data_IF_226335830539
#
_entry.id   IF_226335830539
#
_cell.length_a   1.000
_cell.length_b   1.000
_cell.length_c   1.000
_cell.angle_alpha   90.00
_cell.angle_beta   90.00
_cell.angle_gamma   90.00
#
_symmetry.space_group_name_H-M   'P 1'
#
loop_
_entity.id
_entity.type
_entity.pdbx_description
1 polymer ?
#
# COMPACT_ATOMS: atom_id res chain seq x y z
N UNK A 1 -0.39 -44.99 11.25
CA UNK A 1 0.79 -44.52 10.15
C UNK A 1 0.58 -44.44 8.62
N UNK A 2 -0.35 -43.35 8.69
CA UNK A 2 0.75 -41.96 7.99
C UNK A 2 1.41 -43.10 6.36
N UNK A 3 0.53 -42.78 5.41
CA UNK A 3 0.86 -42.29 4.01
C UNK A 3 1.12 -40.57 3.39
N UNK A 4 2.12 -40.09 4.07
CA UNK A 4 2.49 -38.97 3.48
C UNK A 4 3.48 -39.05 2.49
N UNK A 5 3.46 -38.88 1.37
CA UNK A 5 4.64 -38.55 0.43
C UNK A 5 4.38 -39.03 -1.05
N UNK A 6 3.46 -38.22 -1.62
CA UNK A 6 3.36 -37.78 -3.19
C UNK A 6 2.37 -36.58 -3.53
N UNK A 7 3.30 -35.29 -3.54
CA UNK A 7 2.73 -34.28 -4.29
C UNK A 7 4.29 -33.31 -4.15
N UNK A 8 4.90 -33.79 -5.13
CA UNK A 8 5.94 -32.96 -5.75
C UNK A 8 6.21 -33.04 -7.31
N UNK A 9 6.14 -32.08 -7.66
CA UNK A 9 7.10 -31.68 -9.44
C UNK A 9 6.14 -32.40 -10.63
N UNK A 10 5.28 -31.85 -11.14
CA UNK A 10 5.26 -32.06 -12.72
C UNK A 10 4.12 -30.63 -13.07
N UNK A 11 5.52 -29.98 -13.17
CA UNK A 11 5.35 -28.51 -14.08
C UNK A 11 5.59 -28.82 -15.18
N UNK A 12 4.67 -29.45 -15.76
CA UNK A 12 4.89 -29.99 -17.38
C UNK A 12 5.29 -28.49 -18.24
N UNK A 13 6.41 -28.91 -19.17
CA UNK A 13 6.51 -28.13 -20.03
C UNK A 13 5.52 -27.81 -20.97
N UNK A 14 4.95 -26.46 -21.44
CA UNK A 14 5.02 -26.08 -22.57
C UNK A 14 5.90 -25.40 -23.44
N UNK A 15 7.28 -26.09 -23.81
CA UNK A 15 7.41 -25.58 -25.09
C UNK A 15 7.08 -24.50 -26.46
N UNK A 16 6.83 -23.32 -26.13
CA UNK A 16 6.95 -22.21 -26.90
C UNK A 16 7.90 -21.28 -26.82
N UNK A 17 9.16 -21.27 -27.44
CA UNK A 17 10.01 -20.33 -27.70
C UNK A 17 9.98 -19.20 -26.59
N UNK A 18 10.80 -19.54 -25.07
CA UNK A 18 11.20 -18.06 -24.60
C UNK A 18 12.08 -17.59 -25.61
N UNK A 19 11.95 -16.38 -25.65
CA UNK A 19 12.74 -15.59 -26.20
C UNK A 19 13.61 -15.03 -24.91
N UNK A 20 14.92 -15.77 -25.02
CA UNK A 20 15.99 -15.81 -23.46
C UNK A 20 16.30 -14.11 -23.84
N UNK A 21 16.08 -13.90 -22.50
CA UNK A 21 16.66 -12.66 -22.35
C UNK A 21 18.19 -12.64 -22.98
N UNK A 22 18.85 -11.57 -23.72
CA UNK A 22 19.71 -11.43 -24.52
C UNK A 22 20.77 -11.93 -23.34
N UNK A 23 21.99 -12.77 -23.32
CA UNK A 23 22.55 -12.75 -22.62
C UNK A 23 24.49 -12.71 -23.42
N UNK A 24 24.13 -11.36 -24.40
CA UNK A 24 25.47 -10.82 -24.63
C UNK A 24 26.27 -10.09 -23.26
N UNK A 25 27.54 -10.21 -23.43
CA UNK A 25 28.12 -9.89 -22.28
C UNK A 25 27.86 -8.06 -21.96
N UNK A 26 27.18 -7.41 -22.45
CA UNK A 26 26.96 -5.83 -22.31
C UNK A 26 26.99 -5.41 -20.67
N UNK A 27 27.18 -4.96 -20.13
CA UNK A 27 27.34 -4.49 -18.63
C UNK A 27 25.99 -4.06 -18.28
N UNK A 28 25.95 -4.90 -17.09
CA UNK A 28 25.01 -4.91 -15.90
C UNK A 28 25.62 -3.63 -15.22
N UNK A 29 24.73 -2.84 -14.88
CA UNK A 29 24.86 -1.86 -14.13
C UNK A 29 24.82 -2.45 -12.23
N UNK A 30 25.59 -3.25 -11.72
CA UNK A 30 25.64 -3.63 -10.31
C UNK A 30 25.60 -2.57 -9.55
N UNK A 31 25.99 -1.08 -9.21
CA UNK A 31 26.21 -0.09 -8.67
C UNK A 31 24.58 -0.26 -7.64
N UNK A 32 24.43 -0.21 -6.27
CA UNK A 32 23.60 -0.51 -5.33
C UNK A 32 23.00 1.03 -5.42
N UNK A 33 21.76 1.50 -5.87
CA UNK A 33 21.11 2.59 -5.57
C UNK A 33 20.41 2.71 -4.07
N UNK A 34 20.83 3.74 -3.33
CA UNK A 34 20.49 4.03 -1.76
C UNK A 34 19.24 5.59 -2.23
N UNK A 35 18.22 4.92 -1.54
CA UNK A 35 16.88 6.01 -1.87
C UNK A 35 16.66 6.06 -0.10
N UNK A 36 16.68 7.53 0.00
CA UNK A 36 15.88 7.81 1.45
C UNK A 36 14.18 8.39 1.71
N UNK A 37 13.72 8.52 2.52
CA UNK A 37 12.64 9.40 2.10
C UNK A 37 11.95 9.51 3.64
N UNK A 38 11.80 11.36 4.44
CA UNK A 38 11.79 11.57 5.73
C UNK A 38 10.66 12.55 5.19
N UNK A 39 9.41 12.34 6.56
CA UNK A 39 8.71 12.81 6.70
C UNK A 39 8.60 13.45 8.17
N UNK A 40 8.61 14.47 8.41
CA UNK A 40 8.34 15.02 9.81
C UNK A 40 7.21 15.83 9.33
N UNK A 41 6.40 16.03 10.29
CA UNK A 41 4.65 16.61 10.94
C UNK A 41 4.83 17.33 12.12
N UNK A 42 3.54 18.26 12.17
CA UNK A 42 3.22 18.68 13.05
C UNK A 42 1.76 18.62 12.63
N UNK A 43 1.06 18.28 14.04
CA UNK A 43 -0.42 18.33 14.24
C UNK A 43 -1.03 18.70 15.06
N UNK A 44 -2.35 19.49 15.02
CA UNK A 44 -3.18 20.37 15.74
C UNK A 44 -4.34 20.05 15.95
N UNK A 45 -5.16 19.57 16.95
CA UNK A 45 -6.21 19.12 17.30
C UNK A 45 -6.92 20.12 17.56
N UNK A 46 -8.15 21.09 16.94
CA UNK A 46 -8.33 22.56 17.54
C UNK A 46 -9.50 22.46 18.98
N UNK A 47 -10.17 20.99 18.69
CA UNK A 47 -11.43 20.31 19.85
C UNK A 47 -10.52 19.95 21.09
N UNK A 48 -9.54 19.65 20.99
CA UNK A 48 -8.81 19.65 22.14
C UNK A 48 -7.77 20.35 22.60
N UNK A 49 -7.54 21.59 21.84
CA UNK A 49 -6.18 22.14 22.39
C UNK A 49 -5.33 21.96 21.79
N UNK A 50 -4.91 20.44 21.31
CA UNK A 50 -3.45 19.93 21.76
C UNK A 50 -3.03 19.59 20.64
N UNK A 51 -1.45 19.92 20.57
CA UNK A 51 -0.48 19.85 19.21
C UNK A 51 0.78 18.61 19.28
N UNK A 52 1.03 17.62 18.62
CA UNK A 52 2.41 16.96 18.45
C UNK A 52 2.91 16.90 17.17
N UNK A 53 4.33 16.90 17.52
CA UNK A 53 5.24 16.55 17.01
C UNK A 53 5.48 15.50 16.27
N UNK A 54 5.76 14.62 15.05
CA UNK A 54 5.64 13.39 14.86
C UNK A 54 6.80 13.08 13.62
N UNK A 55 7.69 12.49 13.37
CA UNK A 55 8.61 11.82 12.38
C UNK A 55 7.53 10.36 12.25
N UNK A 56 6.59 11.31 10.71
CA UNK A 56 5.71 9.72 10.54
C UNK A 56 6.52 8.78 9.86
N UNK A 57 7.80 9.04 8.68
CA UNK A 57 8.39 8.09 8.23
C UNK A 57 9.55 8.64 8.01
N UNK A 58 10.78 7.65 8.49
CA UNK A 58 12.24 7.89 7.91
C UNK A 58 12.80 6.48 7.25
N UNK A 59 12.27 6.43 5.72
CA UNK A 59 12.80 5.49 5.20
C UNK A 59 14.13 5.30 4.40
N UNK A 60 14.74 4.10 4.59
CA UNK A 60 15.67 4.20 3.45
C UNK A 60 15.54 2.60 2.80
N UNK A 61 15.79 2.83 1.51
CA UNK A 61 15.96 1.36 0.45
C UNK A 61 17.37 1.47 0.07
N UNK A 62 17.53 0.12 -0.52
CA UNK A 62 18.62 -0.02 -1.25
C UNK A 62 18.49 -1.06 -2.51
N UNK A 63 18.67 -0.83 -3.66
CA UNK A 63 17.99 -1.71 -4.87
C UNK A 63 19.23 -1.96 -5.44
N UNK A 64 19.53 -3.19 -6.53
CA UNK A 64 20.26 -3.13 -7.36
C UNK A 64 20.10 -4.75 -8.19
N UNK A 65 21.14 -4.52 -9.36
CA UNK A 65 21.13 -5.99 -10.06
C UNK A 65 22.09 -6.51 -9.71
N UNK A 66 22.58 -8.08 -9.56
CA UNK A 66 23.21 -8.99 -9.59
C UNK A 66 23.61 -9.17 -11.18
N UNK A 67 22.69 -9.80 -11.63
CA UNK A 67 22.87 -10.43 -12.97
C UNK A 67 21.72 -9.47 -13.96
N UNK A 68 21.58 -9.38 -15.17
CA UNK A 68 19.95 -8.74 -16.26
C UNK A 68 18.50 -9.26 -15.57
N UNK A 69 19.06 -10.99 -15.14
CA UNK A 69 17.82 -11.21 -14.45
C UNK A 69 17.57 -11.46 -13.03
N UNK A 70 18.94 -10.97 -12.09
CA UNK A 70 18.44 -11.20 -11.00
C UNK A 70 19.15 -9.54 -10.04
N UNK A 71 17.87 -9.30 -9.43
CA UNK A 71 17.66 -7.92 -8.75
C UNK A 71 17.34 -8.43 -7.08
N UNK A 72 17.15 -7.02 -6.26
CA UNK A 72 17.42 -7.06 -4.73
C UNK A 72 16.63 -5.73 -4.66
N UNK A 73 15.77 -6.24 -3.76
CA UNK A 73 15.39 -4.49 -2.64
C UNK A 73 15.68 -5.23 -1.24
N UNK A 74 15.92 -4.16 -0.54
CA UNK A 74 15.85 -3.92 0.99
C UNK A 74 15.47 -2.51 1.29
N UNK A 75 14.67 -2.39 2.16
CA UNK A 75 13.69 -1.04 2.89
C UNK A 75 13.24 -1.41 4.01
N UNK A 76 13.81 -0.49 4.79
CA UNK A 76 13.75 -0.10 6.06
C UNK A 76 12.90 0.99 6.72
N UNK A 77 12.22 0.89 7.63
CA UNK A 77 11.38 2.52 7.85
C UNK A 77 12.11 2.60 8.85
N UNK A 78 13.04 3.36 9.54
CA UNK A 78 14.03 4.15 11.00
C UNK A 78 13.12 4.44 11.90
N UNK A 79 11.98 5.21 11.35
CA UNK A 79 11.11 5.79 12.36
C UNK A 79 9.31 5.69 11.29
N UNK A 80 9.05 4.32 11.37
CA UNK A 80 7.59 4.81 11.54
C UNK A 80 6.64 5.08 12.28
N UNK A 81 6.21 6.81 12.66
CA UNK A 81 5.56 6.69 14.25
C UNK A 81 6.72 6.27 15.07
N UNK A 82 8.17 6.27 15.55
CA UNK A 82 9.02 6.52 15.87
C UNK A 82 8.93 4.91 16.66
N UNK A 83 8.53 3.71 15.63
CA UNK A 83 8.77 2.71 15.62
C UNK A 83 9.79 2.35 14.49
N UNK A 84 10.91 1.29 14.24
CA UNK A 84 11.68 0.81 13.56
C UNK A 84 10.90 -0.30 12.89
N UNK A 85 10.97 -1.07 11.80
CA UNK A 85 10.03 -1.79 11.01
C UNK A 85 10.63 -2.08 9.27
N UNK A 86 11.07 -3.53 9.72
CA UNK A 86 11.40 -4.13 8.03
C UNK A 86 10.34 -3.97 7.19
N UNK A 87 10.65 -3.43 6.06
CA UNK A 87 9.44 -3.29 5.04
C UNK A 87 9.39 -3.77 3.85
N UNK A 88 10.35 -3.95 3.45
CA UNK A 88 10.55 -5.10 2.00
C UNK A 88 11.95 -5.84 1.96
N UNK A 89 12.06 -6.58 1.68
CA UNK A 89 13.16 -8.09 1.79
C UNK A 89 13.18 -8.60 0.67
N UNK A 90 13.64 -8.39 -0.65
CA UNK A 90 13.31 -9.40 -1.32
C UNK A 90 14.50 -9.59 -2.90
N UNK A 91 14.34 -10.66 -2.88
CA UNK A 91 15.19 -11.14 -4.59
C UNK A 91 14.04 -11.36 -5.77
N UNK A 92 14.31 -10.68 -7.06
CA UNK A 92 13.34 -11.02 -7.88
C UNK A 92 14.14 -11.74 -9.20
N UNK A 93 14.27 -12.38 -9.84
CA UNK A 93 14.28 -13.26 -11.04
C UNK A 93 13.64 -12.86 -12.23
N UNK A 94 13.93 -11.94 -13.46
CA UNK A 94 13.45 -11.27 -14.90
C UNK A 94 13.55 -12.57 -15.39
N UNK A 95 12.96 -13.67 -15.56
CA UNK A 95 12.96 -15.31 -16.73
C UNK A 95 13.01 -14.85 -18.24
N UNK A 96 12.25 -13.92 -18.39
CA UNK A 96 11.92 -13.87 -19.67
C UNK A 96 11.54 -12.01 -19.57
N UNK A 97 11.30 -10.96 -20.87
CA UNK A 97 10.79 -9.99 -20.96
C UNK A 97 9.62 -9.75 -20.45
N UNK A 98 9.22 -8.85 -19.60
CA UNK A 98 8.11 -8.76 -18.87
C UNK A 98 7.39 -9.59 -17.47
N UNK A 99 8.38 -10.66 -17.47
CA UNK A 99 7.90 -11.47 -16.20
C UNK A 99 8.85 -11.12 -14.99
N UNK A 100 8.23 -11.01 -14.10
CA UNK A 100 9.12 -11.01 -12.49
C UNK A 100 8.78 -12.05 -11.85
N UNK A 101 9.37 -12.74 -11.28
CA UNK A 101 9.44 -13.65 -10.12
C UNK A 101 10.24 -12.99 -8.77
N UNK A 102 8.80 -12.61 -8.04
CA UNK A 102 9.48 -11.91 -6.69
C UNK A 102 9.15 -12.89 -5.76
N UNK A 103 10.74 -13.31 -4.82
CA UNK A 103 10.28 -14.24 -3.16
C UNK A 103 10.74 -13.45 -2.42
N UNK A 104 10.19 -13.39 -1.20
CA UNK A 104 10.95 -12.72 0.22
C UNK A 104 9.70 -12.03 0.81
N UNK A 105 10.31 -10.96 1.73
CA UNK A 105 8.67 -10.21 2.55
C UNK A 105 8.67 -9.18 1.81
N UNK A 106 7.14 -8.38 1.48
CA UNK A 106 6.79 -7.69 0.31
C UNK A 106 5.63 -7.02 0.66
N UNK A 107 5.47 -5.63 0.05
CA UNK A 107 3.89 -5.28 -0.29
C UNK A 107 3.03 -5.92 -0.57
N UNK A 108 1.96 -6.85 -0.40
CA UNK A 108 1.31 -7.47 -0.59
C UNK A 108 0.31 -6.98 -2.18
N UNK A 109 0.33 -7.26 -3.30
CA UNK A 109 -0.07 -6.68 -4.68
C UNK A 109 -1.75 -5.90 -4.42
N UNK A 110 -2.09 -5.72 -4.09
CA UNK A 110 -3.35 -5.09 -3.62
C UNK A 110 -3.89 -3.07 -3.13
N UNK A 111 -4.66 -2.73 -3.70
CA UNK A 111 -4.98 -1.25 -4.36
C UNK A 111 -4.12 -0.62 -4.58
N UNK A 112 -4.09 0.92 -5.35
CA UNK A 112 -3.97 1.89 -5.46
C UNK A 112 -3.53 2.55 -4.67
N UNK A 113 -3.87 3.46 -3.65
CA UNK A 113 -3.73 4.35 -2.35
C UNK A 113 -2.19 3.64 -1.61
N UNK A 114 -2.41 2.18 -1.03
CA UNK A 114 -1.74 1.17 -0.61
C UNK A 114 -0.47 1.35 -1.06
N UNK A 115 -0.48 0.98 -2.14
CA UNK A 115 1.05 1.02 -3.06
C UNK A 115 1.94 1.97 -2.97
N UNK A 116 1.14 3.59 -2.88
CA UNK A 116 2.11 4.53 -2.82
C UNK A 116 3.58 4.62 -2.08
N UNK A 117 4.26 5.04 -2.48
CA UNK A 117 5.51 5.30 -1.76
C UNK A 117 5.06 6.81 -1.03
N UNK A 118 5.91 7.15 0.26
CA UNK A 118 5.44 8.05 1.16
C UNK A 118 5.83 9.00 0.06
N UNK A 119 6.30 9.83 -0.68
CA UNK A 119 6.87 10.56 -1.13
C UNK A 119 6.07 11.09 -2.49
N UNK A 120 5.20 9.63 -2.76
CA UNK A 120 3.94 9.65 -4.05
C UNK A 120 2.92 10.52 -3.16
N UNK A 121 2.51 10.55 -2.16
CA UNK A 121 1.04 10.51 -1.51
C UNK A 121 1.19 12.17 -1.84
N UNK A 122 -0.62 12.43 -1.72
CA UNK A 122 -0.67 13.79 -2.29
C UNK A 122 -1.15 14.44 -0.51
N UNK A 123 -1.69 13.85 0.25
CA UNK A 123 -1.85 14.08 1.11
C UNK A 123 -0.79 13.96 2.32
N UNK A 124 -0.49 14.60 3.69
CA UNK A 124 0.14 14.34 4.61
C UNK A 124 -0.59 12.82 5.38
N UNK A 125 -1.85 12.55 5.66
CA UNK A 125 -2.08 11.62 5.93
C UNK A 125 -2.92 10.47 5.28
N UNK A 126 -2.91 9.23 5.20
CA UNK A 126 -3.17 8.35 4.29
C UNK A 126 -4.73 8.21 4.18
N UNK A 127 -5.51 7.43 3.38
CA UNK A 127 -6.79 7.45 3.20
C UNK A 127 -6.91 6.30 4.49
N UNK A 128 -8.44 5.96 4.35
CA UNK A 128 -8.74 5.06 5.34
C UNK A 128 -8.95 3.57 4.46
N UNK A 129 -8.65 3.68 2.82
CA UNK A 129 -8.41 2.12 2.62
C UNK A 129 -6.69 1.85 2.71
N UNK A 130 -6.03 2.95 2.72
CA UNK A 130 -4.82 2.77 2.65
C UNK A 130 -4.30 3.03 4.26
N UNK A 131 -4.76 2.91 5.45
CA UNK A 131 -4.43 2.93 6.87
C UNK A 131 -5.00 1.72 7.26
N UNK A 132 -6.34 0.96 7.35
CA UNK A 132 -7.04 0.23 7.98
C UNK A 132 -7.45 -0.25 6.78
N UNK A 133 -7.00 -0.89 6.02
CA UNK A 133 -7.71 -1.77 5.05
C UNK A 133 -7.09 -2.71 3.94
N UNK A 134 -5.78 -1.42 3.80
CA UNK A 134 -5.29 -2.40 2.55
C UNK A 134 -3.78 -2.54 2.06
N UNK A 135 -3.45 -1.89 3.56
CA UNK A 135 -1.77 -2.22 2.93
C UNK A 135 -1.07 -2.87 4.28
N UNK A 136 -1.37 -4.21 3.54
CA UNK A 136 -0.74 -5.83 3.85
C UNK A 136 0.68 -5.96 3.33
N UNK A 137 1.60 -6.47 4.33
CA UNK A 137 2.84 -6.90 4.12
C UNK A 137 3.35 -7.97 4.82
N UNK A 138 3.78 -9.01 3.61
CA UNK A 138 3.91 -10.21 4.18
C UNK A 138 5.04 -11.37 3.51
N UNK A 139 5.35 -12.04 4.09
CA UNK A 139 6.35 -12.76 3.31
C UNK A 139 5.71 -14.24 2.20
N UNK A 140 5.93 -14.10 1.58
CA UNK A 140 6.00 -15.06 -0.26
C UNK A 140 5.92 -14.98 -1.14
N UNK A 141 5.45 -15.45 -2.11
CA UNK A 141 6.00 -15.08 -3.70
C UNK A 141 5.53 -14.35 -4.87
N UNK A 142 5.40 -13.86 -5.47
CA UNK A 142 4.70 -13.10 -6.27
C UNK A 142 5.36 -13.03 -7.83
N UNK A 143 4.49 -12.86 -8.73
CA UNK A 143 4.43 -13.31 -10.48
C UNK A 143 4.00 -11.96 -11.20
N UNK A 144 4.46 -10.90 -11.48
CA UNK A 144 4.57 -10.07 -11.99
C UNK A 144 4.40 -10.47 -13.60
N UNK A 145 3.29 -10.24 -14.68
CA UNK A 145 3.54 -9.78 -15.81
C UNK A 145 3.29 -8.44 -16.87
N UNK A 146 4.11 -7.92 -17.44
CA UNK A 146 3.65 -6.68 -18.48
C UNK A 146 3.67 -6.80 -19.74
N UNK A 147 2.82 -5.94 -20.15
CA UNK A 147 2.55 -6.40 -22.03
C UNK A 147 1.80 -5.17 -22.52
N UNK A 148 1.77 -5.01 -23.09
CA UNK A 148 1.19 -4.06 -24.18
C UNK A 148 0.43 -4.42 -25.32
N UNK A 149 -0.57 -4.32 -25.30
CA UNK A 149 -2.00 -4.46 -26.57
C UNK A 149 -2.70 -3.49 -27.21
N UNK A 150 -1.89 -1.74 -27.20
CA UNK A 150 -2.28 -0.52 -27.38
C UNK A 150 -2.39 0.33 -26.69
N UNK A 151 -2.33 -0.49 -25.01
CA UNK A 151 -1.79 -0.13 -23.97
C UNK A 151 -1.53 -0.48 -22.90
N UNK A 152 -0.34 0.11 -22.37
CA UNK A 152 0.46 -1.13 -20.87
C UNK A 152 -0.59 -1.59 -20.11
N UNK A 153 -0.21 -3.13 -19.97
CA UNK A 153 -0.84 -3.74 -18.75
C UNK A 153 -0.23 -3.82 -18.46
N UNK A 154 -0.59 -4.26 -16.81
CA UNK A 154 0.70 -5.21 -15.34
C UNK A 154 -0.33 -5.80 -14.82
N UNK A 155 -0.40 -7.46 -14.71
CA UNK A 155 -1.27 -8.50 -14.12
C UNK A 155 0.05 -8.79 -12.95
N UNK A 156 -0.36 -9.29 -11.66
CA UNK A 156 0.10 -9.31 -9.94
C UNK A 156 -0.29 -9.98 -9.75
N UNK A 157 0.38 -11.44 -9.20
CA UNK A 157 -0.52 -12.14 -8.23
C UNK A 157 0.56 -13.09 -7.65
N UNK A 158 0.52 -13.14 -6.48
CA UNK A 158 0.96 -13.49 -5.44
C UNK A 158 0.27 -14.69 -3.73
N UNK A 159 1.03 -15.22 -3.72
CA UNK A 159 0.97 -16.29 -2.04
C UNK A 159 1.72 -15.93 -1.02
N UNK A 160 1.17 -15.86 -0.33
CA UNK A 160 1.71 -15.17 1.52
C UNK A 160 1.17 -16.16 2.73
N UNK A 161 2.59 -16.16 3.61
CA UNK A 161 2.04 -16.98 4.88
C UNK A 161 0.90 -16.60 5.49
N UNK A 162 0.63 -15.20 5.64
CA UNK A 162 -0.55 -14.94 6.65
C UNK A 162 0.34 -14.22 8.28
N UNK A 163 1.53 -14.38 8.24
CA UNK A 163 2.14 -14.29 9.17
C UNK A 163 2.84 -12.39 9.34
N UNK A 164 2.51 -12.01 8.39
CA UNK A 164 2.62 -10.58 8.62
C UNK A 164 4.50 -10.46 8.45
N UNK A 165 4.66 -9.27 9.45
CA UNK A 165 6.44 -9.14 9.34
C UNK A 165 7.23 -9.38 10.24
N UNK A 166 6.92 -9.75 11.18
CA UNK A 166 7.55 -10.26 12.82
C UNK A 166 7.76 -11.98 12.72
N UNK A 167 6.54 -12.72 12.69
CA UNK A 167 6.28 -13.79 13.17
C UNK A 167 6.68 -15.29 11.67
N UNK A 168 7.69 -14.76 11.66
CA UNK A 168 8.01 -15.46 10.45
C UNK A 168 8.61 -17.19 10.90
N UNK A 169 9.73 -17.10 11.64
CA UNK A 169 10.29 -18.32 12.27
C UNK A 169 9.55 -19.41 12.31
N UNK A 170 8.34 -19.36 13.23
CA UNK A 170 7.75 -20.37 13.99
C UNK A 170 6.22 -20.42 13.43
N UNK A 171 6.17 -19.58 11.82
CA UNK A 171 4.99 -19.95 11.32
C UNK A 171 4.73 -20.85 10.46
N UNK A 172 4.48 -22.07 10.89
CA UNK A 172 3.97 -23.34 9.89
C UNK A 172 2.62 -23.15 10.02
N UNK A 173 2.09 -22.71 8.39
CA UNK A 173 0.31 -22.58 8.07
C UNK A 173 0.60 -23.80 6.74
N UNK A 174 -1.06 -24.45 6.70
CA UNK A 174 -1.64 -24.84 5.68
C UNK A 174 -2.87 -23.65 4.75
N UNK A 175 -2.85 -22.56 5.44
CA UNK A 175 -4.11 -21.46 5.51
C UNK A 175 -3.23 -20.21 4.42
N UNK A 176 -2.89 -20.13 3.19
CA UNK A 176 -1.93 -19.52 2.20
C UNK A 176 -3.12 -18.43 2.00
N UNK A 177 -2.42 -16.99 1.96
CA UNK A 177 -3.24 -15.84 1.67
C UNK A 177 -2.67 -15.98 0.21
N UNK A 178 -3.58 -14.98 -0.67
CA UNK A 178 -2.97 -14.59 -1.86
C UNK A 178 -3.77 -13.34 -2.33
N UNK A 179 -3.32 -12.37 -3.42
CA UNK A 179 -3.61 -11.96 -3.99
C UNK A 179 -3.55 -11.31 -5.31
N UNK A 180 -4.03 -10.51 -5.72
CA UNK A 180 -3.80 -10.57 -7.46
C UNK A 180 -4.17 -8.94 -7.64
N UNK A 181 -3.56 -8.57 -8.36
CA UNK A 181 -3.86 -7.35 -9.13
C UNK A 181 -3.49 -7.06 -10.41
N UNK A 182 -4.71 -6.43 -11.56
CA UNK A 182 -4.38 -6.06 -12.70
C UNK A 182 -4.71 -4.45 -12.41
N UNK A 183 -3.25 -3.61 -13.78
CA UNK A 183 -3.43 -2.63 -13.82
C UNK A 183 -3.35 -1.82 -15.05
N UNK A 184 -4.57 -1.36 -15.73
CA UNK A 184 -4.37 -0.84 -16.62
C UNK A 184 -4.05 0.95 -17.10
N UNK A 185 -3.26 1.11 -18.01
CA UNK A 185 -2.78 2.23 -18.11
C UNK A 185 -3.56 3.05 -19.35
N UNK A 186 -4.41 3.03 -19.65
CA UNK A 186 -5.04 3.31 -20.86
C UNK A 186 -4.83 4.93 -21.50
N UNK A 187 -4.64 4.93 -22.80
CA UNK A 187 -4.40 6.09 -23.73
C UNK A 187 -4.80 7.34 -23.04
N UNK A 188 -4.41 8.94 -22.78
CA UNK A 188 -4.39 9.71 -22.67
C UNK A 188 -4.82 10.05 -20.70
N UNK A 189 -4.18 9.39 -20.43
CA UNK A 189 -3.84 9.76 -18.90
C UNK A 189 -4.77 8.79 -17.75
N UNK A 190 -5.46 8.15 -18.49
CA UNK A 190 -6.47 7.35 -18.25
C UNK A 190 -5.80 5.92 -17.29
N UNK A 191 -6.35 5.41 -16.16
CA UNK A 191 -5.94 4.38 -15.15
C UNK A 191 -7.36 3.49 -14.80
N UNK A 192 -6.88 2.18 -14.82
CA UNK A 192 -7.79 1.59 -13.86
C UNK A 192 -6.98 0.36 -13.39
N UNK A 193 -7.37 -0.02 -12.08
CA UNK A 193 -6.95 -1.05 -11.28
C UNK A 193 -7.84 -1.94 -10.44
N UNK A 194 -7.85 -3.28 -10.61
CA UNK A 194 -8.23 -3.97 -10.07
C UNK A 194 -7.90 -5.08 -9.00
N UNK A 195 -8.04 -4.93 -7.81
CA UNK A 195 -7.49 -6.23 -7.37
C UNK A 195 -8.37 -7.00 -6.50
N UNK A 196 -7.46 -7.91 -5.95
CA UNK A 196 -8.54 -8.63 -4.67
C UNK A 196 -7.53 -9.26 -3.86
N UNK A 197 -7.82 -9.92 -2.84
CA UNK A 197 -7.04 -9.73 -1.47
C UNK A 197 -7.41 -10.50 -0.84
N UNK A 198 -7.36 -12.25 -0.38
CA UNK A 198 -7.83 -13.31 0.59
C UNK A 198 -6.90 -12.86 2.16
N UNK A 199 -6.84 -12.66 3.40
CA UNK A 199 -6.13 -12.48 4.32
C UNK A 199 -6.88 -13.27 5.44
N UNK A 200 -6.49 -14.55 6.38
CA UNK A 200 -7.23 -15.41 7.50
C UNK A 200 -6.20 -14.63 8.72
N UNK A 201 -6.45 -14.15 9.23
CA UNK A 201 -5.85 -13.34 10.55
C UNK A 201 -5.61 -14.49 11.57
N UNK A 202 -6.75 -15.66 11.83
CA UNK A 202 -6.98 -16.60 12.55
C UNK A 202 -7.94 -17.71 12.25
N UNK A 203 -9.30 -17.84 12.40
CA UNK A 203 -10.21 -18.85 11.82
C UNK A 203 -11.20 -18.35 10.77
N UNK A 204 -11.25 -17.15 10.99
CA UNK A 204 -12.36 -16.20 9.97
C UNK A 204 -11.61 -16.08 8.69
N UNK A 205 -11.78 -16.76 7.39
CA UNK A 205 -11.05 -15.79 6.03
C UNK A 205 -11.92 -14.68 5.92
N UNK A 206 -11.50 -13.90 5.47
CA UNK A 206 -11.60 -12.69 4.99
C UNK A 206 -11.20 -12.13 3.37
N UNK A 207 -12.21 -11.84 2.57
CA UNK A 207 -11.96 -11.35 1.05
C UNK A 207 -12.20 -10.28 0.90
N UNK A 208 -11.34 -9.51 0.44
CA UNK A 208 -11.38 -8.24 -0.17
C UNK A 208 -11.15 -7.95 -1.71
N UNK A 209 -11.95 -6.85 -2.27
CA UNK A 209 -11.97 -6.42 -3.60
C UNK A 209 -11.73 -5.18 -3.51
N UNK A 210 -11.37 -4.64 -4.76
CA UNK A 210 -11.21 -3.37 -4.44
C UNK A 210 -10.41 -3.08 -5.67
N UNK A 211 -11.68 -1.44 -6.34
CA UNK A 211 -11.32 -1.22 -8.09
C UNK A 211 -11.33 0.61 -7.54
N UNK A 212 -10.06 1.03 -8.04
CA UNK A 212 -9.86 2.18 -8.37
C UNK A 212 -9.57 2.85 -10.00
N UNK A 213 -9.76 3.63 -10.22
CA UNK A 213 -9.84 4.59 -11.40
C UNK A 213 -8.89 6.28 -11.25
N UNK A 214 -7.98 6.63 -12.18
CA UNK A 214 -7.49 8.14 -12.10
C UNK A 214 -7.07 8.14 -13.81
N UNK A 215 -7.77 9.43 -13.45
CA UNK A 215 -6.93 10.50 -14.36
C UNK A 215 -6.30 11.16 -14.14
N UNK A 216 -4.87 11.09 -15.18
CA UNK A 216 -3.78 11.97 -14.84
C UNK A 216 -3.36 12.76 -15.57
N UNK A 217 -3.71 14.05 -16.30
CA UNK A 217 -2.75 15.12 -17.61
C UNK A 217 -3.44 16.19 -17.54
N UNK A 218 -2.86 17.03 -17.82
CA UNK A 218 -2.90 18.61 -18.05
C UNK A 218 -2.83 19.37 -16.23
N UNK A 219 -2.09 18.85 -15.67
CA UNK A 219 -1.86 18.92 -14.12
C UNK A 219 -3.12 18.68 -13.70
N UNK A 220 -4.22 18.19 -13.59
CA UNK A 220 -5.03 17.41 -13.03
C UNK A 220 -4.67 15.76 -12.65
N UNK A 221 -5.04 15.71 -11.76
CA UNK A 221 -5.18 14.29 -11.09
C UNK A 221 -6.36 14.18 -9.72
N UNK A 222 -7.47 13.46 -10.70
CA UNK A 222 -8.65 12.95 -10.37
C UNK A 222 -8.79 11.47 -9.75
N UNK A 223 -9.00 11.09 -8.67
CA UNK A 223 -8.76 9.67 -8.50
C UNK A 223 -10.08 9.97 -7.75
N UNK A 224 -10.31 8.09 -7.94
CA UNK A 224 -11.27 7.23 -7.04
C UNK A 224 -11.12 5.83 -6.77
N UNK A 225 -11.40 5.24 -5.49
CA UNK A 225 -11.28 3.85 -5.34
C UNK A 225 -12.19 3.16 -4.02
N UNK A 226 -12.59 1.94 -4.59
CA UNK A 226 -13.52 1.59 -3.72
C UNK A 226 -12.92 0.12 -3.32
N UNK A 227 -13.15 0.09 -1.82
CA UNK A 227 -12.63 -1.49 -1.59
C UNK A 227 -14.15 -1.86 -0.59
N UNK A 228 -14.25 -3.43 -1.23
CA UNK A 228 -15.35 -4.10 -0.23
C UNK A 228 -14.55 -5.28 0.26
N UNK A 229 -14.88 -5.04 1.56
CA UNK A 229 -14.17 -6.48 2.23
C UNK A 229 -15.32 -7.19 3.05
N UNK A 230 -15.21 -8.62 2.64
CA UNK A 230 -16.53 -9.33 3.46
C UNK A 230 -15.94 -10.59 4.33
N UNK A 231 -16.32 -11.01 5.40
CA UNK A 231 -15.91 -11.66 6.26
C UNK A 231 -16.83 -13.04 5.95
N UNK A 232 -15.98 -14.34 5.87
CA UNK A 232 -16.67 -15.57 6.11
C UNK A 232 -17.52 -16.19 6.85
N UNK A 233 -18.67 -16.60 6.62
CA UNK A 233 -19.83 -17.18 7.43
C UNK A 233 -21.02 -15.90 8.12
N UNK A 234 -20.46 -14.46 7.19
CA UNK A 234 -21.27 -13.76 7.97
C UNK A 234 -21.16 -12.73 9.63
N UNK A 235 -19.95 -13.03 9.61
CA UNK A 235 -20.10 -13.15 11.21
C UNK A 235 -19.60 -11.91 11.65
N UNK A 236 -19.41 -11.05 10.65
CA UNK A 236 -19.63 -9.65 10.67
C UNK A 236 -19.81 -8.73 9.61
N UNK A 237 -20.35 -7.49 9.68
CA UNK A 237 -20.87 -6.82 8.84
C UNK A 237 -20.12 -7.11 7.59
N UNK A 238 -20.02 -6.58 6.19
CA UNK A 238 -18.84 -6.22 5.00
C UNK A 238 -18.67 -4.73 4.94
N UNK A 239 -17.35 -4.73 4.99
CA UNK A 239 -16.44 -3.64 5.42
C UNK A 239 -16.86 -2.75 3.90
N UNK A 240 -16.99 -1.57 3.92
CA UNK A 240 -17.30 -0.40 2.73
C UNK A 240 -16.10 0.35 2.98
N UNK A 241 -15.28 0.54 1.81
CA UNK A 241 -14.33 1.82 2.27
C UNK A 241 -14.36 2.76 0.65
N UNK A 242 -14.06 3.77 1.01
CA UNK A 242 -13.81 4.90 -0.15
C UNK A 242 -12.99 6.19 -0.02
N UNK A 243 -11.86 6.15 -0.93
CA UNK A 243 -11.29 6.94 -1.08
C UNK A 243 -11.28 8.13 -2.67
N UNK A 244 -11.55 8.98 -2.20
CA UNK A 244 -11.36 10.24 -3.83
C UNK A 244 -11.16 11.20 -3.53
N UNK A 245 -10.57 11.85 -4.37
CA UNK A 245 -9.70 12.99 -4.18
C UNK A 245 -9.78 13.85 -5.95
N UNK A 246 -9.14 15.07 -6.18
CA UNK A 246 -8.70 15.59 -6.60
C UNK A 246 -7.66 16.79 -6.30
N UNK A 247 -6.24 16.86 -7.47
CA UNK A 247 -5.48 17.77 -6.74
C UNK A 247 -5.31 18.46 -8.30
N UNK A 248 -5.08 19.90 -8.35
CA UNK A 248 -4.75 20.35 -9.88
C UNK A 248 -2.97 20.94 -9.47
N UNK A 249 -2.51 20.97 -10.72
CA UNK A 249 -0.95 21.38 -10.58
C UNK A 249 -0.96 22.62 -10.98
N UNK A 250 -0.55 24.04 -10.08
CA UNK A 250 -0.34 24.99 -11.14
C UNK A 250 1.01 25.23 -10.93
N UNK A 251 2.03 25.17 -12.40
CA UNK A 251 3.29 25.39 -12.18
C UNK A 251 3.44 26.89 -11.86
N UNK A 252 4.62 26.81 -10.86
CA UNK A 252 4.98 28.38 -10.54
C UNK A 252 6.43 28.97 -11.73
N UNK A 253 6.17 30.29 -12.07
CA UNK A 253 7.30 30.89 -12.60
C UNK A 253 8.41 31.60 -11.44
N UNK A 254 9.77 31.28 -11.85
CA UNK A 254 10.62 32.46 -10.91
C UNK A 254 10.05 32.64 -9.29
N UNK A 255 10.23 31.17 -8.87
CA UNK A 255 9.89 31.13 -7.48
C UNK A 255 10.88 29.98 -6.94
N UNK A 256 10.91 30.33 -5.39
CA UNK A 256 11.49 29.19 -4.45
C UNK A 256 10.34 27.54 -5.07
N UNK A 257 9.35 27.86 -4.87
CA UNK A 257 8.24 26.52 -5.24
C UNK A 257 8.16 27.12 -6.79
N UNK A 258 8.52 25.70 -7.47
CA UNK A 258 8.20 25.25 -8.48
C UNK A 258 6.28 25.09 -9.19
N UNK A 259 5.63 24.44 -8.03
CA UNK A 259 4.54 24.41 -8.57
C UNK A 259 3.75 24.21 -6.93
N UNK A 260 2.35 25.03 -7.01
CA UNK A 260 1.72 24.62 -5.77
C UNK A 260 0.22 23.59 -6.43
N UNK A 261 0.03 23.11 -5.84
CA UNK A 261 -0.84 22.12 -5.96
C UNK A 261 -2.20 22.05 -5.01
N UNK A 262 -3.13 22.97 -4.92
CA UNK A 262 -4.87 22.74 -4.32
C UNK A 262 -5.07 20.93 -4.31
N UNK A 263 -5.42 20.55 -3.18
CA UNK A 263 -6.47 19.29 -3.30
C UNK A 263 -7.11 19.17 -2.05
N UNK A 264 -8.28 18.15 -2.48
CA UNK A 264 -9.49 17.65 -1.47
C UNK A 264 -9.54 16.31 -1.90
N UNK A 265 -9.96 15.91 -0.55
CA UNK A 265 -10.19 13.83 -0.98
C UNK A 265 -11.23 13.99 0.32
N UNK A 266 -12.28 13.13 -0.52
CA UNK A 266 -13.09 12.71 0.74
C UNK A 266 -13.26 11.11 0.79
N UNK A 267 -12.72 10.74 2.09
CA UNK A 267 -12.45 9.46 2.73
C UNK A 267 -14.21 8.60 3.25
N UNK A 268 -14.23 7.79 3.27
CA UNK A 268 -15.31 6.69 4.14
C UNK A 268 -14.67 5.51 4.33
N UNK A 269 -15.38 5.10 5.43
CA UNK A 269 -15.28 3.22 6.01
C UNK A 269 -16.40 3.42 6.79
N UNK A 270 -16.84 2.48 6.66
CA UNK A 270 -18.02 2.17 7.59
C UNK A 270 -17.44 1.04 8.80
N UNK A 271 -18.25 0.69 9.65
CA UNK A 271 -17.57 -0.19 10.64
C UNK A 271 -16.48 -1.17 9.93
N UNK A 272 -15.29 -1.60 10.93
CA UNK A 272 -14.52 -2.66 10.38
C UNK A 272 -13.80 -3.35 11.59
N UNK A 273 -13.74 -4.63 11.41
CA UNK A 273 -13.06 -5.82 12.01
C UNK A 273 -11.37 -6.07 12.11
N UNK A 274 -10.63 -6.12 12.56
CA UNK A 274 -9.46 -6.70 12.30
C UNK A 274 -9.44 -8.56 11.74
N UNK A 275 -10.75 -8.56 11.94
CA UNK A 275 -10.74 -10.38 11.67
C UNK A 275 -10.67 -11.04 12.76
N UNK A 276 -10.02 -10.57 13.84
CA UNK A 276 -9.65 -11.32 15.63
C UNK A 276 -10.79 -11.44 15.90
N UNK A 277 -11.32 -12.26 17.11
CA UNK A 277 -11.66 -12.66 17.85
C UNK A 277 -11.88 -11.84 19.29
N UNK A 278 -12.40 -11.38 20.20
CA UNK A 278 -12.15 -11.17 21.52
C UNK A 278 -13.53 -11.49 22.36
N UNK A 279 -12.82 -11.59 23.93
CA UNK A 279 -13.85 -12.09 24.85
C UNK A 279 -14.83 -11.00 25.44
N UNK A 280 -14.74 -11.03 26.63
CA UNK A 280 -15.94 -10.21 27.12
C UNK A 280 -14.80 -9.06 27.87
N UNK A 281 -13.65 -8.90 28.21
CA UNK A 281 -12.50 -8.71 28.69
C UNK A 281 -11.77 -7.67 27.59
N UNK A 282 -12.17 -7.84 26.34
CA UNK A 282 -11.65 -7.59 25.27
C UNK A 282 -10.13 -7.90 24.91
N UNK A 283 -9.87 -9.17 25.30
CA UNK A 283 -8.70 -9.98 25.02
C UNK A 283 -9.02 -10.67 23.63
N UNK A 284 -7.53 -11.16 23.10
CA UNK A 284 -7.83 -11.86 22.03
C UNK A 284 -8.25 -13.49 22.43
N UNK A 285 -9.45 -13.73 22.20
CA UNK A 285 -9.98 -15.30 22.36
C UNK A 285 -10.38 -15.74 21.47
N UNK A 286 -10.10 -17.13 20.84
CA UNK A 286 -10.10 -17.92 19.52
C UNK A 286 -11.74 -18.61 19.94
N UNK A 287 -12.62 -18.22 20.65
CA UNK A 287 -14.13 -18.36 21.09
C UNK A 287 -15.22 -17.37 21.15
N UNK A 288 -14.29 -16.29 21.39
CA UNK A 288 -14.69 -14.84 21.19
C UNK A 288 -15.86 -14.17 19.84
N UNK A 289 -15.83 -13.60 19.53
CA UNK A 289 -16.28 -12.78 18.70
C UNK A 289 -15.78 -11.69 18.07
N UNK A 290 -16.10 -11.51 16.72
CA UNK A 290 -15.82 -9.64 15.77
C UNK A 290 -16.23 -8.95 16.49
N UNK A 291 -15.39 -7.67 16.95
CA UNK A 291 -15.97 -6.75 17.36
C UNK A 291 -15.35 -5.17 16.50
N UNK A 292 -16.51 -4.59 16.58
CA UNK A 292 -15.96 -3.09 15.78
C UNK A 292 -14.39 -2.63 16.32
N UNK A 293 -13.36 -2.57 15.58
CA UNK A 293 -12.39 -1.97 16.66
C UNK A 293 -11.90 -0.81 15.77
N UNK A 294 -12.69 -0.05 14.72
CA UNK A 294 -12.90 0.93 13.94
C UNK A 294 -14.43 1.54 13.87
N UNK A 295 -14.69 2.60 13.90
CA UNK A 295 -16.29 2.95 14.04
C UNK A 295 -16.31 3.81 12.47
N UNK A 296 -17.28 3.56 11.94
CA UNK A 296 -18.02 4.21 10.72
C UNK A 296 -17.70 5.50 11.16
N UNK A 297 -16.85 6.30 9.65
CA UNK A 297 -16.81 7.71 9.94
C UNK A 297 -16.55 7.96 8.07
N UNK A 298 -16.28 9.67 8.28
CA UNK A 298 -15.79 10.09 6.65
C UNK A 298 -15.13 11.12 6.86
N UNK A 299 -14.35 11.33 6.42
CA UNK A 299 -13.73 12.82 6.33
C UNK A 299 -13.14 13.31 5.54
N UNK A 300 -14.01 14.40 5.53
CA UNK A 300 -12.94 15.83 4.44
C UNK A 300 -11.70 16.22 4.95
N UNK A 301 -10.87 15.86 3.72
CA UNK A 301 -9.44 16.98 3.85
C UNK A 301 -8.77 18.00 2.65
N UNK A 302 -9.11 18.78 2.68
CA UNK A 302 -8.86 20.13 2.28
C UNK A 302 -6.97 20.84 3.06
N UNK A 303 -6.24 20.93 0.98
CA UNK A 303 -5.60 21.44 1.46
C UNK A 303 -4.45 21.95 0.45
N UNK A 304 -3.02 22.36 0.24
CA UNK A 304 -2.10 22.86 -0.34
C UNK A 304 -1.57 22.15 -0.08
N UNK A 305 -0.23 21.82 -1.72
CA UNK A 305 1.04 21.32 -1.09
C UNK A 305 1.73 22.41 -2.03
N UNK A 306 3.20 22.79 -1.70
CA UNK A 306 4.39 23.66 -2.28
C UNK A 306 4.91 22.71 -2.28
N UNK A 307 5.58 22.53 -3.76
CA UNK A 307 6.66 21.87 -4.26
C UNK A 307 8.12 22.72 -4.43
N UNK A 308 8.91 22.10 -3.94
CA UNK A 308 10.31 23.09 -4.21
C UNK A 308 11.46 22.71 -4.96
N UNK A 309 11.19 21.31 -5.63
CA UNK A 309 11.91 20.03 -6.30
C UNK A 309 13.42 21.18 -6.94
N UNK A 310 13.75 20.41 -6.08
CA UNK A 310 15.73 20.40 -6.45
C UNK A 310 17.10 20.30 -5.77
N UNK A 311 17.74 19.09 -5.57
CA UNK A 311 17.86 17.64 -6.50
C UNK A 311 16.66 16.90 -5.99
N UNK A 312 16.04 17.06 -4.52
CA UNK A 312 15.49 16.13 -3.93
C UNK A 312 14.07 16.63 -4.09
N UNK A 313 13.07 15.54 -4.20
CA UNK A 313 11.66 16.28 -4.22
C UNK A 313 11.21 16.58 -2.76
N UNK A 314 11.40 17.54 -2.14
CA UNK A 314 10.59 18.14 -1.12
C UNK A 314 9.29 19.33 -1.36
N UNK A 315 8.14 18.71 -0.24
CA UNK A 315 7.02 19.27 -0.35
C UNK A 315 6.89 19.99 0.86
N UNK A 316 6.01 20.91 1.06
CA UNK A 316 5.25 20.89 2.36
C UNK A 316 3.99 21.25 2.20
N UNK A 317 3.21 20.47 2.90
CA UNK A 317 1.76 19.80 2.68
C UNK A 317 0.89 20.11 3.59
N UNK A 318 -0.21 21.46 3.67
CA UNK A 318 -1.06 21.86 4.69
C UNK A 318 -2.18 21.05 4.42
N UNK A 319 -2.80 20.87 5.19
CA UNK A 319 -4.24 20.15 5.65
C UNK A 319 -4.62 20.40 6.46
N UNK A 320 -6.28 20.02 6.56
CA UNK A 320 -7.16 20.54 7.16
C UNK A 320 -7.75 19.20 6.79
N UNK A 321 -8.17 18.19 8.33
CA UNK A 321 -8.82 16.86 8.07
C UNK A 321 -10.15 17.15 9.02
N UNK A 322 -10.88 17.51 8.85
CA UNK A 322 -12.63 17.11 9.04
C UNK A 322 -13.06 15.84 9.42
N UNK A 323 -13.54 15.47 10.65
CA UNK A 323 -14.25 14.23 10.86
C UNK A 323 -15.99 14.46 10.79
N UNK A 324 -16.13 13.02 10.41
CA UNK A 324 -17.53 13.00 10.55
C UNK A 324 -17.80 11.80 11.42
N UNK A 325 -18.46 11.45 12.37
CA UNK A 325 -18.55 10.22 13.04
C UNK A 325 -20.16 10.24 13.20
N UNK A 326 -21.00 9.33 13.36
CA UNK A 326 -22.23 8.88 13.26
C UNK A 326 -22.00 8.69 15.08
N UNK A 327 -23.52 9.03 15.55
CA UNK A 327 -23.87 9.38 17.06
C UNK A 327 -23.24 7.71 17.55
N UNK A 328 -22.45 7.90 18.98
CA UNK A 328 -21.82 6.63 19.71
C UNK A 328 -20.84 6.08 19.16
N UNK A 329 -20.07 6.58 18.35
CA UNK A 329 -19.15 6.00 17.69
C UNK A 329 -17.87 6.88 18.46
N UNK A 330 -16.57 5.78 18.72
CA UNK A 330 -15.51 6.13 20.04
C UNK A 330 -15.02 6.40 18.42
N UNK A 331 -14.20 8.00 18.89
CA UNK A 331 -12.91 8.57 17.99
C UNK A 331 -11.43 8.22 18.66
N UNK A 332 -10.52 7.43 17.25
CA UNK A 332 -9.38 7.27 17.40
C UNK A 332 -8.39 8.51 18.00
N UNK A 333 -7.56 9.24 18.80
CA UNK A 333 -7.33 9.56 19.00
C UNK A 333 -6.59 10.55 18.50
N UNK A 334 -5.87 9.43 17.57
CA UNK A 334 -5.48 10.04 16.17
C UNK A 334 -6.14 10.32 14.93
N UNK A 335 -7.46 10.66 15.30
CA UNK A 335 -8.79 10.89 14.65
C UNK A 335 -10.00 11.56 14.44
N UNK A 336 -9.35 12.40 14.84
CA UNK A 336 -10.38 13.50 15.56
C UNK A 336 -9.69 14.98 14.28
N UNK A 337 -10.61 16.17 14.41
CA UNK A 337 -10.47 17.09 13.33
C UNK A 337 -9.16 17.56 14.01
N UNK A 338 -8.00 17.79 12.70
CA UNK A 338 -7.25 18.15 12.87
C UNK A 338 -6.29 19.60 11.24
N UNK A 339 -5.50 20.20 11.72
CA UNK A 339 -4.59 20.67 10.84
C UNK A 339 -3.05 19.94 11.11
N UNK A 340 -2.81 20.05 9.55
CA UNK A 340 -1.78 18.88 9.61
C UNK A 340 -0.70 19.59 8.46
N UNK A 341 0.61 19.94 9.30
CA UNK A 341 1.76 20.68 8.38
C UNK A 341 2.99 19.46 8.29
N UNK A 342 2.99 18.91 6.88
CA UNK A 342 4.45 18.25 6.69
C UNK A 342 5.50 18.64 5.60
N UNK A 343 7.11 18.43 6.28
CA UNK A 343 7.64 18.35 5.63
C UNK A 343 8.33 17.16 5.14
N UNK A 344 8.28 16.82 3.20
CA UNK A 344 8.77 15.44 3.29
C UNK A 344 9.70 16.01 2.10
N UNK A 345 10.84 14.86 2.63
CA UNK A 345 12.11 15.51 1.58
C UNK A 345 12.37 14.16 1.39
N UNK A 346 12.53 13.73 -0.16
CA UNK A 346 13.20 12.44 -1.21
C UNK A 346 14.64 12.54 -1.23
N UNK A 347 15.51 11.30 -0.51
CA UNK A 347 16.95 11.66 -1.50
C UNK A 347 17.26 10.11 -2.19
#
# INVERSE_FOLDING_TARGET
>A
MNVKCLLAVSLAWVVSMPVVADNDADDVDMTPKVHGTIRGKYEYQPEDGEGRFQVRNARMSIVGNVTKIVSYKAEIDLSDEGKIKMLDAYTRLKPVRGLDFTIGQMRVPFTIDAHRSPHQQYFANRSFIAKQVGNVRDVGATLGYSFNVGFPIVLEAGMFNGSGLTDQKDFWTNNINFSAKASFAFPRGFNLTLSTQKIKPEDVSVMMYDAGAYYHAHGWHVEAEYLYKHYDGDVFKPVHAVDAFVSYDIPLRKCLFKKVSPLVRYDYMSDHSDGMRYNSTGDADPSGSLVINDYQRSRLTGGVTFSLSLPFVSDIRLNYEKYFYRDGAIAKPSEKDKIVIEFMTRF
#
